data_IF_063559365232
#
_entry.id   IF_063559365232
#
_cell.length_a   1.000
_cell.length_b   1.000
_cell.length_c   1.000
_cell.angle_alpha   90.00
_cell.angle_beta   90.00
_cell.angle_gamma   90.00
#
_symmetry.space_group_name_H-M   'P 1'
#
loop_
_entity.id
_entity.type
_entity.pdbx_description
1 polymer ?
#
# COMPACT_ATOMS: atom_id res chain seq x y z
N UNK A 1 -3.55 -31.98 -2.05
CA UNK A 1 -1.45 -31.90 -2.11
C UNK A 1 -1.33 -30.22 -2.52
N UNK A 2 -0.83 -29.40 -1.90
CA UNK A 2 0.41 -28.45 -2.11
C UNK A 2 1.00 -28.63 -0.52
N UNK A 3 2.27 -28.80 -0.46
CA UNK A 3 3.30 -28.44 0.74
C UNK A 3 2.94 -27.03 1.17
N UNK A 4 3.38 -26.72 2.62
CA UNK A 4 3.95 -24.89 2.53
C UNK A 4 5.24 -25.04 2.22
N UNK A 5 5.38 -23.71 1.26
CA UNK A 5 6.91 -23.67 0.91
C UNK A 5 7.37 -22.88 2.03
N UNK A 6 8.08 -23.45 3.16
CA UNK A 6 8.71 -22.80 3.94
C UNK A 6 9.80 -21.61 3.28
N UNK A 7 9.46 -20.80 3.50
CA UNK A 7 10.38 -19.44 3.71
C UNK A 7 11.68 -19.54 5.13
N UNK A 8 11.98 -20.26 5.18
CA UNK A 8 13.50 -20.56 5.74
C UNK A 8 14.30 -19.97 5.35
N UNK A 9 14.87 -19.13 5.92
CA UNK A 9 16.03 -18.50 5.75
C UNK A 9 16.52 -17.29 6.56
N UNK A 10 15.88 -17.53 7.81
CA UNK A 10 16.38 -16.16 9.25
C UNK A 10 16.47 -16.92 10.29
N UNK A 11 17.01 -18.25 10.06
CA UNK A 11 16.47 -18.97 11.83
C UNK A 11 17.97 -19.67 11.93
N UNK A 12 18.95 -19.46 11.32
CA UNK A 12 20.71 -20.32 11.21
C UNK A 12 21.54 -19.15 12.24
N UNK A 13 21.67 -17.96 11.92
CA UNK A 13 22.37 -17.01 12.74
C UNK A 13 22.25 -16.90 14.36
N UNK A 14 21.45 -17.76 15.13
CA UNK A 14 21.44 -17.65 16.69
C UNK A 14 22.52 -18.52 17.38
N UNK A 15 23.06 -19.46 16.93
CA UNK A 15 23.23 -20.78 17.54
C UNK A 15 25.14 -21.08 18.02
N UNK A 16 25.50 -19.51 17.47
CA UNK A 16 27.25 -19.55 17.65
C UNK A 16 27.88 -18.30 18.15
N UNK A 17 27.42 -17.78 18.85
CA UNK A 17 27.72 -16.76 20.27
C UNK A 17 27.87 -17.07 21.57
N UNK A 18 28.33 -18.08 22.27
CA UNK A 18 28.63 -18.08 23.54
C UNK A 18 29.63 -18.84 23.43
N UNK A 19 31.19 -17.75 23.30
CA UNK A 19 32.54 -17.55 23.76
C UNK A 19 32.98 -16.49 22.87
N UNK A 20 32.88 -15.05 23.03
CA UNK A 20 34.69 -14.67 23.46
C UNK A 20 33.80 -12.82 23.92
N UNK A 21 34.46 -12.61 24.31
CA UNK A 21 34.56 -10.40 25.36
C UNK A 21 35.23 -10.20 24.28
N UNK A 22 34.90 -9.24 23.28
CA UNK A 22 35.06 -8.57 22.34
C UNK A 22 33.90 -7.62 21.88
N UNK A 23 34.04 -6.30 22.13
CA UNK A 23 32.99 -5.22 21.66
C UNK A 23 32.90 -5.03 20.41
N UNK A 24 31.62 -5.78 19.45
CA UNK A 24 31.47 -5.74 18.21
C UNK A 24 30.23 -4.51 18.22
N UNK A 25 30.92 -3.47 17.35
CA UNK A 25 29.70 -2.59 16.82
C UNK A 25 28.70 -3.60 16.38
N UNK A 26 27.36 -3.08 16.98
CA UNK A 26 25.91 -4.11 16.73
C UNK A 26 25.59 -3.57 15.31
N UNK A 27 26.00 -4.26 14.53
CA UNK A 27 25.29 -4.25 13.15
C UNK A 27 23.82 -3.53 12.95
N UNK A 28 23.72 -2.81 12.69
CA UNK A 28 22.43 -2.23 11.90
C UNK A 28 21.36 -2.71 11.50
N UNK A 29 21.01 -3.59 12.22
CA UNK A 29 19.64 -4.87 12.12
C UNK A 29 18.97 -3.98 10.52
N UNK A 30 18.80 -4.56 9.26
CA UNK A 30 17.93 -3.47 8.50
C UNK A 30 16.38 -4.08 8.35
N UNK A 31 16.00 -2.63 9.13
CA UNK A 31 14.67 -2.49 10.06
C UNK A 31 13.29 -2.08 8.53
N UNK A 32 12.91 -3.18 8.72
CA UNK A 32 11.62 -3.17 7.46
C UNK A 32 10.58 -2.24 7.41
N UNK A 33 10.29 -1.58 6.68
CA UNK A 33 9.16 -0.28 6.95
C UNK A 33 8.47 -0.56 5.46
N UNK A 34 7.11 0.31 6.01
CA UNK A 34 5.91 0.24 4.93
C UNK A 34 6.24 1.78 4.02
N UNK A 35 6.20 1.25 2.93
CA UNK A 35 6.76 2.50 1.78
C UNK A 35 5.39 2.32 0.90
N UNK A 36 5.41 3.61 -0.12
CA UNK A 36 3.80 3.66 -0.85
C UNK A 36 4.95 3.70 -2.29
N UNK A 37 4.19 2.70 -2.83
CA UNK A 37 4.56 2.54 -4.53
C UNK A 37 3.73 3.21 -5.30
N UNK A 38 4.49 4.40 -6.60
CA UNK A 38 3.74 5.06 -7.06
C UNK A 38 3.54 3.72 -8.50
N UNK A 39 2.14 3.10 -8.99
CA UNK A 39 2.38 2.24 -10.17
C UNK A 39 1.49 2.47 -11.55
N UNK A 40 1.62 2.60 -12.50
CA UNK A 40 0.88 2.45 -13.62
C UNK A 40 -0.73 2.30 -13.64
N UNK A 41 -1.38 2.86 -13.60
CA UNK A 41 -2.68 3.02 -13.94
C UNK A 41 -3.50 1.24 -14.20
N UNK A 42 -4.38 0.60 -13.32
CA UNK A 42 -4.30 -0.89 -13.51
C UNK A 42 -3.84 -2.20 -13.22
N UNK A 43 -2.40 -1.14 -13.34
CA UNK A 43 -1.39 -2.63 -12.89
C UNK A 43 -1.28 -2.66 -11.03
N UNK A 44 -1.92 -2.10 -10.57
CA UNK A 44 -2.04 -2.46 -8.77
C UNK A 44 -2.12 -3.75 -8.57
N UNK A 45 -3.22 -4.54 -9.30
CA UNK A 45 -3.23 -6.05 -8.63
C UNK A 45 -2.00 -6.66 -9.52
N UNK A 46 -1.48 -6.29 -10.63
CA UNK A 46 -0.26 -7.06 -11.13
C UNK A 46 1.12 -7.10 -10.64
N UNK A 47 1.14 -5.61 -10.11
CA UNK A 47 2.35 -5.25 -9.35
C UNK A 47 2.28 -6.06 -7.65
N UNK A 48 1.04 -5.93 -7.34
CA UNK A 48 0.97 -6.93 -5.85
C UNK A 48 0.73 -8.10 -6.29
N UNK A 49 0.79 -8.85 -7.35
CA UNK A 49 1.02 -10.67 -7.30
C UNK A 49 2.49 -10.77 -7.74
N UNK A 50 3.16 -10.12 -8.31
CA UNK A 50 4.97 -10.11 -9.02
C UNK A 50 5.65 -9.42 -7.15
N UNK A 51 4.79 -8.73 -6.71
CA UNK A 51 5.59 -9.05 -5.18
C UNK A 51 5.38 -10.09 -4.59
N UNK A 52 4.40 -11.03 -4.59
CA UNK A 52 3.81 -11.52 -3.50
C UNK A 52 4.83 -12.29 -3.67
N UNK A 53 5.17 -13.09 -5.40
CA UNK A 53 6.01 -14.12 -5.65
C UNK A 53 7.32 -14.09 -5.78
N UNK A 54 7.48 -12.29 -5.30
CA UNK A 54 8.93 -12.41 -4.44
C UNK A 54 9.00 -12.49 -2.88
N UNK A 55 8.13 -12.88 -2.43
CA UNK A 55 7.69 -12.96 -0.48
C UNK A 55 8.23 -11.68 -0.23
N UNK A 56 7.39 -10.74 -0.98
CA UNK A 56 7.74 -9.13 -0.38
C UNK A 56 6.16 -8.89 0.27
N UNK A 57 6.10 -8.26 1.27
CA UNK A 57 4.73 -8.15 1.87
C UNK A 57 3.78 -7.09 1.39
N UNK A 58 2.59 -7.35 1.38
CA UNK A 58 2.23 -5.36 -0.02
C UNK A 58 0.68 -5.87 0.66
N UNK A 59 0.30 -4.38 0.32
CA UNK A 59 -1.15 -3.99 0.26
C UNK A 59 -1.88 -3.31 -0.07
N UNK A 60 -2.53 -3.66 -0.89
CA UNK A 60 -3.57 -2.80 -2.10
C UNK A 60 -5.12 -2.70 -1.64
N UNK A 61 -5.12 -1.62 -1.28
CA UNK A 61 -6.56 -1.09 -0.39
C UNK A 61 -7.55 -0.96 -1.73
N UNK A 62 -8.17 -2.20 -2.00
CA UNK A 62 -9.35 -2.64 -2.79
C UNK A 62 -11.14 -2.28 -2.11
N UNK A 63 -11.91 -1.63 -2.51
CA UNK A 63 -13.06 -1.59 -2.26
C UNK A 63 -14.28 -2.40 -3.47
N UNK A 64 -15.20 -2.49 -2.76
CA UNK A 64 -16.31 -3.14 -3.86
C UNK A 64 -17.41 -2.20 -4.42
N UNK A 65 -17.31 -2.19 -5.60
CA UNK A 65 -18.63 -1.51 -6.33
C UNK A 65 -19.39 -2.05 -7.84
N UNK A 66 -20.21 -1.58 -7.36
CA UNK A 66 -21.32 -2.32 -8.29
C UNK A 66 -21.73 -1.24 -9.71
N UNK A 67 -20.90 -2.55 -11.00
CA UNK A 67 -21.05 -2.04 -11.90
C UNK A 67 -22.51 -2.33 -12.47
N UNK A 68 -22.89 -1.57 -13.25
CA UNK A 68 -23.89 -1.84 -14.34
C UNK A 68 -23.01 -1.89 -16.20
N UNK A 69 -23.00 -3.50 -16.50
CA UNK A 69 -23.13 -3.36 -17.28
C UNK A 69 -24.24 -3.53 -18.64
N UNK A 70 -24.36 -3.70 -19.83
CA UNK A 70 -25.65 -2.84 -20.42
C UNK A 70 -26.60 -4.56 -20.19
N UNK A 71 -26.26 -5.55 -19.93
CA UNK A 71 -27.41 -6.90 -19.37
C UNK A 71 -27.20 -7.13 -18.09
N UNK A 72 -26.02 -6.77 -17.27
CA UNK A 72 -25.97 -7.46 -15.67
C UNK A 72 -24.68 -6.78 -14.86
N UNK A 73 -25.35 -6.77 -13.40
CA UNK A 73 -24.70 -6.21 -12.49
C UNK A 73 -23.87 -6.54 -12.09
N UNK A 74 -22.19 -6.57 -12.41
CA UNK A 74 -21.44 -7.40 -11.80
C UNK A 74 -20.10 -6.09 -10.19
N UNK A 75 -20.08 -7.20 -9.66
CA UNK A 75 -19.70 -6.52 -8.42
C UNK A 75 -18.21 -6.45 -9.28
N UNK A 76 -17.65 -5.23 -8.71
CA UNK A 76 -16.05 -5.38 -9.17
C UNK A 76 -15.09 -4.51 -7.93
N UNK A 77 -14.14 -4.96 -7.69
CA UNK A 77 -12.78 -4.44 -6.38
C UNK A 77 -12.60 -3.56 -7.88
N UNK A 78 -12.00 -2.28 -7.00
CA UNK A 78 -11.26 -1.12 -7.49
C UNK A 78 -10.16 -0.60 -6.60
N UNK A 79 -9.36 -0.08 -6.97
CA UNK A 79 -8.24 0.64 -5.53
C UNK A 79 -8.83 1.21 -5.06
N UNK A 80 -8.85 1.62 -3.74
CA UNK A 80 -9.31 2.74 -3.05
C UNK A 80 -8.46 4.16 -3.32
N UNK A 81 -7.16 3.86 -3.29
CA UNK A 81 -6.04 4.67 -4.07
C UNK A 81 -5.84 4.33 -5.35
N UNK A 82 -6.34 4.83 -6.81
CA UNK A 82 -5.87 4.11 -7.68
C UNK A 82 -4.08 4.59 -7.76
N UNK A 83 -3.41 3.71 -8.49
CA UNK A 83 -1.95 3.91 -8.66
C UNK A 83 -0.89 3.91 -7.49
N UNK A 84 -1.48 3.36 -6.40
CA UNK A 84 -0.55 3.07 -5.16
C UNK A 84 -0.95 1.53 -4.39
N UNK A 85 0.13 1.03 -4.43
CA UNK A 85 0.78 0.08 -3.37
C UNK A 85 1.75 0.06 -2.67
N UNK A 86 0.85 -0.21 -1.41
CA UNK A 86 1.77 -0.04 -0.20
C UNK A 86 2.69 -1.89 0.21
N UNK A 87 3.55 -1.55 0.12
CA UNK A 87 4.99 -2.72 0.13
C UNK A 87 5.93 -2.53 1.41
N UNK A 88 6.00 -3.39 2.32
CA UNK A 88 6.90 -3.47 3.43
C UNK A 88 8.18 -4.39 3.21
N UNK A 89 9.36 -3.47 3.28
CA UNK A 89 10.61 -4.54 2.68
C UNK A 89 11.31 -3.44 3.53
N UNK A 90 12.77 -3.66 3.63
CA UNK A 90 14.13 -2.65 3.42
C UNK A 90 14.41 -2.11 2.72
N UNK A 91 15.13 -1.01 2.74
CA UNK A 91 15.43 0.14 2.13
C UNK A 91 16.43 -0.41 1.30
N UNK A 92 17.20 -1.26 1.70
CA UNK A 92 18.42 -1.61 0.97
C UNK A 92 17.82 -2.32 -0.16
N UNK A 93 16.40 -3.34 -0.34
CA UNK A 93 16.08 -3.65 -1.49
C UNK A 93 15.19 -2.79 -2.50
N UNK A 94 15.30 -1.82 -2.34
CA UNK A 94 14.47 -0.86 -3.37
C UNK A 94 14.66 -1.17 -4.87
N UNK A 95 15.74 -1.30 -5.07
CA UNK A 95 15.81 -1.75 -6.37
C UNK A 95 15.05 -3.07 -7.18
N UNK A 96 14.70 -4.04 -6.38
CA UNK A 96 14.04 -5.23 -6.49
C UNK A 96 12.92 -4.58 -6.89
N UNK A 97 11.80 -3.91 -6.00
CA UNK A 97 10.80 -3.30 -5.82
C UNK A 97 10.48 -1.72 -7.31
N UNK A 98 11.64 -1.45 -7.52
CA UNK A 98 11.53 -0.27 -8.88
C UNK A 98 12.09 -1.23 -10.25
N UNK A 99 12.38 -2.32 -10.24
CA UNK A 99 12.84 -2.87 -11.38
C UNK A 99 11.15 -3.76 -12.11
N UNK A 100 10.35 -3.91 -11.16
CA UNK A 100 9.49 -3.97 -11.48
C UNK A 100 8.39 -4.03 -12.28
N UNK A 101 8.23 -4.81 -13.79
CA UNK A 101 7.02 -3.61 -14.81
C UNK A 101 5.55 -3.27 -13.80
N UNK A 102 5.58 -2.25 -14.33
CA UNK A 102 4.23 -1.33 -13.78
C UNK A 102 4.70 -0.58 -12.26
N UNK A 103 5.67 -0.77 -11.91
CA UNK A 103 6.36 0.39 -10.64
C UNK A 103 6.74 1.56 -11.23
N UNK A 104 6.61 2.54 -11.18
CA UNK A 104 7.32 3.80 -12.01
C UNK A 104 7.96 4.91 -10.68
N UNK A 105 7.67 4.46 -9.48
CA UNK A 105 8.44 5.23 -8.15
C UNK A 105 8.10 4.79 -7.14
N UNK A 106 8.60 5.21 -6.00
CA UNK A 106 8.39 5.06 -4.76
C UNK A 106 8.30 6.48 -4.24
N UNK A 107 7.08 6.64 -3.60
CA UNK A 107 6.81 7.93 -2.85
C UNK A 107 7.98 8.34 -2.12
N UNK A 108 8.23 9.74 -2.16
CA UNK A 108 9.75 10.43 -1.77
C UNK A 108 9.19 11.41 -1.15
N UNK A 109 9.61 12.28 0.01
CA UNK A 109 10.00 13.50 0.30
C UNK A 109 11.23 14.01 0.64
N UNK A 110 11.25 15.21 -0.26
CA UNK A 110 12.65 15.75 -0.21
C UNK A 110 13.48 14.43 -0.21
N UNK A 111 13.58 13.95 -1.85
CA UNK A 111 13.97 12.65 -2.13
C UNK A 111 14.09 11.54 -1.28
N UNK A 112 13.64 11.69 0.04
CA UNK A 112 13.84 10.31 1.07
C UNK A 112 12.36 9.40 0.33
N UNK A 113 12.56 8.01 0.29
CA UNK A 113 11.87 7.34 0.56
C UNK A 113 10.58 7.37 1.83
N UNK A 114 9.12 7.87 1.51
CA UNK A 114 7.98 8.19 2.80
C UNK A 114 7.82 7.32 3.20
N UNK A 115 8.12 7.16 4.56
CA UNK A 115 7.98 5.72 5.44
C UNK A 115 6.41 5.68 6.06
N UNK A 116 5.72 5.02 6.08
CA UNK A 116 4.60 4.55 6.53
C UNK A 116 4.86 4.07 7.49
N UNK A 117 4.02 3.91 8.74
CA UNK A 117 3.75 3.38 10.11
C UNK A 117 2.61 2.16 10.08
N UNK A 118 3.11 0.85 10.70
CA UNK A 118 2.37 -0.08 10.78
C UNK A 118 1.04 0.44 11.05
N UNK A 119 0.69 0.65 12.03
CA UNK A 119 -0.79 1.29 12.30
C UNK A 119 -1.52 2.12 11.55
N UNK A 120 -1.02 2.78 10.45
CA UNK A 120 -1.44 3.55 9.39
C UNK A 120 -2.22 2.67 8.34
N UNK A 121 -1.30 1.51 7.74
CA UNK A 121 -1.55 0.17 7.18
C UNK A 121 -2.45 -0.70 7.91
N UNK A 122 -2.75 -0.69 9.35
CA UNK A 122 -3.81 -1.58 10.26
C UNK A 122 -5.37 -1.11 10.05
N UNK A 123 -5.15 0.29 10.21
CA UNK A 123 -6.27 0.75 9.94
C UNK A 123 -6.50 1.13 9.10
N UNK A 124 -6.14 0.76 7.97
CA UNK A 124 -6.72 1.43 6.98
C UNK A 124 -7.36 -0.42 6.35
N UNK A 125 -6.29 -1.20 7.07
CA UNK A 125 -7.01 -2.85 6.83
C UNK A 125 -8.53 -2.93 7.47
N UNK A 126 -8.43 -2.45 8.43
CA UNK A 126 -9.32 -2.65 9.50
C UNK A 126 -10.54 -1.54 8.71
N UNK A 127 -10.48 -0.81 8.55
CA UNK A 127 -11.61 0.31 7.56
C UNK A 127 -12.65 -0.68 6.67
N UNK A 128 -11.22 -1.12 5.49
CA UNK A 128 -11.60 -2.05 4.31
C UNK A 128 -12.97 -3.28 4.76
N UNK A 129 -12.09 -3.98 6.05
CA UNK A 129 -12.80 -5.17 6.09
C UNK A 129 -14.40 -5.08 7.03
N UNK A 130 -14.28 -3.68 7.60
CA UNK A 130 -15.67 -3.08 8.21
C UNK A 130 -16.56 -2.49 7.60
N UNK A 131 -16.18 -3.15 6.05
CA UNK A 131 -16.86 -2.85 4.87
C UNK A 131 -17.22 -1.08 5.25
N UNK A 132 -16.23 0.00 5.45
CA UNK A 132 -16.80 1.24 5.47
C UNK A 132 -17.17 1.66 4.23
N UNK A 133 -18.36 2.06 3.77
CA UNK A 133 -18.34 2.70 1.90
C UNK A 133 -17.09 3.59 1.96
N UNK A 134 -16.61 3.58 1.62
CA UNK A 134 -15.30 4.08 1.19
C UNK A 134 -15.32 3.88 -0.27
N UNK A 135 -16.01 4.96 -0.92
CA UNK A 135 -15.80 5.06 -2.18
C UNK A 135 -14.77 6.66 -2.84
N UNK A 136 -14.08 6.61 -3.63
CA UNK A 136 -13.41 7.93 -3.83
C UNK A 136 -14.49 9.09 -4.63
N UNK A 137 -14.17 9.81 -3.76
CA UNK A 137 -15.29 11.25 -3.89
C UNK A 137 -15.35 11.89 -4.93
N UNK A 138 -16.48 11.38 -5.72
CA UNK A 138 -16.78 12.31 -7.39
C UNK A 138 -16.47 13.64 -6.92
N UNK A 139 -15.67 14.17 -7.49
CA UNK A 139 -15.48 15.92 -7.58
C UNK A 139 -16.41 16.64 -8.08
N UNK A 140 -16.53 17.36 -7.65
CA UNK A 140 -17.38 18.54 -8.14
C UNK A 140 -17.38 19.04 -9.65
N UNK A 141 -18.77 18.69 -10.48
CA UNK A 141 -18.63 19.52 -11.76
C UNK A 141 -19.25 20.86 -11.48
N UNK A 142 -18.32 21.74 -12.90
CA UNK A 142 -18.72 23.07 -12.79
C UNK A 142 -20.16 23.08 -13.28
N UNK A 143 -21.60 23.77 -12.69
CA UNK A 143 -23.03 23.81 -12.56
C UNK A 143 -23.35 22.85 -11.70
N UNK A 144 -22.66 21.96 -10.71
CA UNK A 144 -23.62 21.63 -9.67
C UNK A 144 -23.57 22.77 -8.72
N UNK A 145 -24.95 22.71 -8.58
CA UNK A 145 -25.06 23.41 -7.11
C UNK A 145 -24.24 23.02 -5.70
N UNK A 146 -23.57 23.54 -4.84
CA UNK A 146 -23.06 23.33 -4.14
C UNK A 146 -23.17 23.76 -2.48
N UNK A 147 -23.53 23.35 -1.48
CA UNK A 147 -23.31 24.07 0.21
C UNK A 147 -22.02 24.14 0.43
N UNK A 148 -21.60 25.08 0.90
CA UNK A 148 -20.57 25.60 1.77
C UNK A 148 -20.93 25.43 3.14
N UNK A 149 -20.50 24.36 3.59
CA UNK A 149 -20.69 23.77 5.14
C UNK A 149 -19.73 24.90 6.15
N UNK A 150 -18.62 24.89 5.87
CA UNK A 150 -17.43 25.63 6.88
C UNK A 150 -16.75 26.46 6.31
N UNK A 151 -15.90 27.12 7.03
CA UNK A 151 -15.09 28.48 6.35
C UNK A 151 -16.07 29.86 5.98
N UNK A 152 -15.23 31.04 5.71
CA UNK A 152 -16.04 32.16 5.85
C UNK A 152 -17.63 32.65 4.67
N UNK A 153 -17.42 31.89 3.53
CA UNK A 153 -18.29 31.87 2.86
C UNK A 153 -19.50 30.50 3.34
N UNK A 154 -19.39 30.05 4.36
CA UNK A 154 -20.03 29.25 4.81
C UNK A 154 -21.87 30.11 5.31
N UNK A 155 -22.76 30.16 4.74
CA UNK A 155 -23.79 30.40 4.84
C UNK A 155 -24.30 31.43 3.84
N UNK A 156 -23.92 31.38 2.22
CA UNK A 156 -24.64 31.45 1.35
C UNK A 156 -24.90 30.41 0.03
N UNK A 157 -26.06 30.24 -0.45
CA UNK A 157 -26.12 29.04 -1.38
C UNK A 157 -25.12 29.44 -2.83
N UNK A 158 -23.98 29.56 -3.27
CA UNK A 158 -23.55 29.63 -4.28
C UNK A 158 -24.19 29.27 -5.19
N UNK A 159 -24.69 29.84 -6.28
CA UNK A 159 -25.70 29.69 -7.40
C UNK A 159 -24.92 29.25 -8.73
#
# INVERSE_FOLDING_TARGET
>A
MTLPLECDLNVEVSKLAARSSAGYPKSKQPVSRWYAAYTCPRHEKYVARQLDERCIDTFVPLYRSLRRWKDRRTQIELPLFPGYVFVHFNLEQRLRILELPGVVRLVSFNGQPATLPEYEIETLRKGLDLQIYAEPHPYLHVGRRVRVLHGPMAVRKAF
#
